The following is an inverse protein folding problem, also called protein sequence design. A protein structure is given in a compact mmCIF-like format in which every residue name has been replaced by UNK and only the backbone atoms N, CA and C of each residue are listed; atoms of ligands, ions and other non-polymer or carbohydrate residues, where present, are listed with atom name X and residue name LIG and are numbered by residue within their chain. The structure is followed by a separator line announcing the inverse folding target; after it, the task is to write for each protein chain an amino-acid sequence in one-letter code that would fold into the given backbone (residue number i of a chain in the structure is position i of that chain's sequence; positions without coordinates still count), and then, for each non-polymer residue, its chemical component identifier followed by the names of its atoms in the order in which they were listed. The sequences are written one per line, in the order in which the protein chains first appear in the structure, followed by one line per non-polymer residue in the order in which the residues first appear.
data_IF_801648654788
#
_entry.id   IF_801648654788
#
_cell.length_a   1.000
_cell.length_b   1.000
_cell.length_c   1.000
_cell.angle_alpha   90.00
_cell.angle_beta   90.00
_cell.angle_gamma   90.00
#
_symmetry.space_group_name_H-M   'P 1'
#
loop_
_entity.id
_entity.type
_entity.pdbx_description
1 polymer ?
#
# COMPACT_ATOMS: atom_id res chain seq x y z
N UNK A 1 1.22 20.26 -26.28
CA UNK A 1 2.70 20.38 -25.20
C UNK A 1 2.98 21.88 -25.73
N UNK A 2 2.96 22.53 -24.89
CA UNK A 2 4.17 23.95 -25.65
C UNK A 2 5.25 23.58 -25.51
N UNK A 3 5.54 24.11 -27.00
CA UNK A 3 6.67 23.93 -27.57
C UNK A 3 7.72 24.82 -27.08
N UNK A 4 7.62 25.86 -26.13
CA UNK A 4 8.14 26.80 -26.17
C UNK A 4 8.95 26.17 -24.36
N UNK A 5 7.83 25.50 -23.70
CA UNK A 5 8.05 25.12 -22.53
C UNK A 5 9.01 23.67 -22.34
N UNK A 6 8.92 22.66 -23.97
CA UNK A 6 9.52 21.61 -23.65
C UNK A 6 11.07 22.14 -24.32
N UNK A 7 11.19 23.38 -25.12
CA UNK A 7 12.45 23.97 -25.35
C UNK A 7 13.25 24.22 -23.93
N UNK A 8 12.84 25.32 -23.64
CA UNK A 8 13.39 25.99 -21.89
C UNK A 8 13.93 24.62 -21.35
N UNK A 9 13.20 23.36 -21.31
CA UNK A 9 13.52 22.42 -20.33
C UNK A 9 15.09 21.34 -20.69
N UNK A 10 14.78 21.82 -22.19
CA UNK A 10 16.14 20.99 -22.77
C UNK A 10 17.19 21.88 -22.92
N UNK A 11 17.00 22.98 -22.91
CA UNK A 11 18.34 23.85 -22.71
C UNK A 11 18.62 24.11 -21.12
N UNK A 12 17.83 23.94 -20.01
CA UNK A 12 18.27 23.10 -18.69
C UNK A 12 18.73 22.12 -18.81
N UNK A 13 18.75 21.18 -19.02
CA UNK A 13 19.74 20.03 -19.45
C UNK A 13 20.94 19.97 -19.78
N UNK A 14 20.85 21.43 -20.65
CA UNK A 14 22.26 21.90 -20.96
C UNK A 14 23.19 22.40 -20.41
N UNK A 15 22.77 23.27 -19.26
CA UNK A 15 23.51 24.07 -18.59
C UNK A 15 22.44 25.72 -18.96
N UNK A 16 21.57 26.08 -19.84
CA UNK A 16 21.09 26.90 -20.22
C UNK A 16 19.85 27.43 -19.49
N UNK A 17 20.16 28.36 -18.43
CA UNK A 17 19.29 28.71 -17.73
C UNK A 17 18.54 30.20 -17.99
N UNK A 18 17.02 30.19 -17.96
CA UNK A 18 16.61 31.68 -17.95
C UNK A 18 17.23 32.46 -17.08
N UNK A 19 17.62 34.17 -17.61
CA UNK A 19 17.86 34.87 -16.57
C UNK A 19 17.09 35.20 -15.47
N UNK A 20 15.41 34.94 -15.36
CA UNK A 20 14.55 35.16 -14.42
C UNK A 20 14.18 34.20 -13.78
N UNK A 21 15.12 32.84 -14.28
CA UNK A 21 15.27 31.70 -13.51
C UNK A 21 15.10 31.88 -11.71
N UNK A 22 14.58 31.67 -10.75
CA UNK A 22 14.26 32.33 -9.44
C UNK A 22 13.83 30.44 -8.71
N UNK A 23 14.19 30.65 -7.41
CA UNK A 23 13.84 29.42 -6.37
C UNK A 23 12.39 29.14 -6.72
N UNK A 24 11.55 30.59 -6.88
CA UNK A 24 9.69 30.35 -7.03
C UNK A 24 9.51 29.38 -8.68
N UNK A 25 10.58 29.81 -9.67
CA UNK A 25 9.71 29.15 -10.56
C UNK A 25 11.00 28.18 -11.33
N UNK A 26 11.69 27.95 -10.81
CA UNK A 26 12.79 26.87 -10.88
C UNK A 26 11.68 25.47 -11.07
N UNK A 27 10.96 25.11 -10.37
CA UNK A 27 10.17 24.16 -10.49
C UNK A 27 9.31 24.06 -11.58
N UNK A 28 8.52 25.23 -11.63
CA UNK A 28 7.49 25.04 -13.20
C UNK A 28 8.85 24.59 -14.19
N UNK A 29 9.82 25.56 -14.49
CA UNK A 29 10.20 26.01 -15.74
C UNK A 29 11.44 24.53 -16.01
N UNK A 30 11.85 23.87 -14.91
CA UNK A 30 12.68 23.01 -14.94
C UNK A 30 12.79 21.50 -14.34
N UNK A 31 11.67 21.35 -13.33
CA UNK A 31 11.65 20.63 -12.88
C UNK A 31 10.03 19.92 -12.69
N UNK A 32 9.46 20.62 -13.89
CA UNK A 32 7.84 20.15 -14.12
C UNK A 32 7.74 19.27 -15.32
N UNK A 33 8.62 18.99 -15.91
CA UNK A 33 8.99 18.27 -17.31
C UNK A 33 9.87 17.42 -16.75
N UNK A 34 9.58 16.05 -17.26
CA UNK A 34 10.55 14.79 -16.92
C UNK A 34 10.50 14.07 -18.74
N UNK A 35 11.75 13.94 -19.07
CA UNK A 35 12.25 13.59 -20.36
C UNK A 35 12.59 11.71 -19.80
N UNK A 36 11.39 11.09 -21.04
CA UNK A 36 11.94 9.92 -21.26
C UNK A 36 12.37 9.05 -22.69
N UNK A 37 13.41 8.20 -21.92
CA UNK A 37 14.52 7.84 -23.55
C UNK A 37 13.97 6.89 -23.77
N UNK A 38 13.36 6.43 -25.25
CA UNK A 38 13.66 4.95 -25.54
C UNK A 38 15.23 4.60 -26.11
N UNK A 39 15.52 3.67 -25.28
CA UNK A 39 17.23 2.98 -25.77
C UNK A 39 16.87 2.32 -26.88
N UNK A 40 15.54 1.67 -26.49
CA UNK A 40 15.63 0.06 -27.80
C UNK A 40 14.09 0.00 -28.65
N UNK A 41 14.72 0.26 -29.88
CA UNK A 41 13.33 0.11 -30.94
C UNK A 41 12.09 -1.03 -30.55
N UNK A 42 12.53 -2.39 -30.30
CA UNK A 42 11.80 -3.17 -30.25
C UNK A 42 11.07 -3.24 -28.77
N UNK A 43 9.62 -3.87 -29.62
CA UNK A 43 8.28 -3.68 -28.45
C UNK A 43 8.66 -4.64 -27.39
N UNK A 44 7.85 -4.46 -26.67
CA UNK A 44 8.14 -5.47 -24.66
C UNK A 44 6.92 -6.36 -25.23
N UNK A 45 7.33 -7.33 -25.73
CA UNK A 45 6.03 -8.51 -26.43
C UNK A 45 5.42 -8.74 -25.06
N UNK A 46 4.27 -9.07 -24.61
CA UNK A 46 3.34 -9.87 -23.79
C UNK A 46 3.67 -8.93 -22.17
N UNK A 47 3.69 -7.86 -22.42
CA UNK A 47 3.90 -6.91 -20.97
C UNK A 47 1.96 -7.01 -19.96
N UNK A 48 2.15 -8.44 -19.33
CA UNK A 48 0.84 -8.74 -19.27
C UNK A 48 0.34 -7.41 -17.77
N UNK A 49 -0.71 -6.49 -18.04
CA UNK A 49 -1.06 -5.79 -16.98
C UNK A 49 -1.45 -6.87 -15.54
N UNK A 50 -0.61 -6.66 -14.36
CA UNK A 50 -1.09 -7.38 -13.57
C UNK A 50 -0.70 -6.85 -11.95
N UNK A 51 -0.88 -7.06 -10.91
CA UNK A 51 -1.17 -6.40 -9.52
C UNK A 51 0.56 -7.18 -9.37
N UNK A 52 0.86 -8.02 -10.08
CA UNK A 52 2.42 -8.44 -9.80
C UNK A 52 3.06 -8.56 -11.07
N UNK A 53 3.95 -7.53 -11.26
CA UNK A 53 4.42 -7.27 -12.19
C UNK A 53 6.20 -8.78 -12.24
N UNK A 54 5.89 -9.55 -13.21
CA UNK A 54 7.21 -10.22 -13.06
C UNK A 54 8.72 -9.75 -13.31
N UNK A 55 9.58 -10.04 -13.03
CA UNK A 55 10.85 -9.38 -12.83
C UNK A 55 11.48 -9.37 -14.63
N UNK A 56 11.29 -10.69 -15.26
CA UNK A 56 11.10 -10.43 -16.87
C UNK A 56 10.53 -9.22 -17.58
N UNK A 57 9.52 -8.79 -17.27
CA UNK A 57 8.29 -7.50 -17.60
C UNK A 57 9.97 -6.02 -16.93
N UNK A 58 9.99 -5.90 -15.62
CA UNK A 58 10.64 -5.27 -15.20
C UNK A 58 11.99 -5.11 -15.53
N UNK A 59 12.71 -6.17 -16.23
CA UNK A 59 13.67 -6.33 -16.78
C UNK A 59 13.30 -4.99 -18.29
N UNK A 60 12.67 -5.78 -18.66
CA UNK A 60 12.23 -5.43 -20.41
C UNK A 60 12.28 -4.15 -20.30
N UNK A 61 11.12 -3.83 -19.67
CA UNK A 61 10.68 -2.03 -19.47
C UNK A 61 12.19 -1.25 -18.87
N UNK A 62 13.33 -2.05 -17.82
CA UNK A 62 14.63 -1.37 -17.76
C UNK A 62 15.20 -1.23 -19.21
N UNK A 63 15.64 -2.13 -19.61
CA UNK A 63 16.39 -2.25 -20.88
C UNK A 63 15.81 -1.36 -22.33
N UNK A 64 14.35 -0.95 -22.27
CA UNK A 64 13.78 -0.28 -23.06
C UNK A 64 13.80 1.41 -23.02
N UNK A 65 13.23 1.36 -21.90
CA UNK A 65 13.21 2.79 -21.19
C UNK A 65 13.96 3.51 -20.22
N UNK A 66 14.44 5.06 -20.36
CA UNK A 66 15.24 5.53 -19.04
C UNK A 66 14.12 7.09 -18.85
N UNK A 67 13.69 7.17 -17.50
CA UNK A 67 12.95 8.65 -17.46
C UNK A 67 14.19 9.12 -16.46
N UNK A 68 14.44 10.58 -16.24
CA UNK A 68 15.01 10.91 -15.59
C UNK A 68 14.41 11.79 -13.78
N UNK A 69 13.01 10.99 -14.05
CA UNK A 69 12.48 11.30 -12.91
C UNK A 69 12.91 10.69 -11.23
N UNK A 70 12.87 11.39 -10.32
CA UNK A 70 13.12 10.81 -8.98
C UNK A 70 12.60 9.07 -8.53
N UNK A 71 10.91 8.71 -9.20
CA UNK A 71 10.80 7.76 -9.27
C UNK A 71 11.43 6.62 -10.10
N UNK A 72 11.80 6.89 -11.24
CA UNK A 72 12.66 5.90 -11.61
C UNK A 72 13.38 5.79 -11.65
N UNK A 73 14.47 6.82 -10.94
CA UNK A 73 16.41 6.60 -10.09
C UNK A 73 15.98 5.50 -9.01
N UNK A 74 14.51 5.72 -7.90
CA UNK A 74 14.35 4.55 -7.09
C UNK A 74 14.02 3.21 -7.54
N UNK A 75 13.35 3.03 -8.25
CA UNK A 75 12.30 1.68 -8.72
C UNK A 75 13.43 0.80 -10.25
N UNK A 76 13.84 1.74 -10.71
CA UNK A 76 14.41 1.36 -12.47
C UNK A 76 13.69 1.03 -13.19
N UNK A 77 11.73 1.28 -12.87
CA UNK A 77 11.06 1.35 -14.23
C UNK A 77 9.39 1.96 -13.56
N UNK A 78 9.49 1.99 -12.31
CA UNK A 78 7.97 2.47 -12.13
C UNK A 78 7.92 3.79 -11.62
N UNK A 79 7.50 4.46 -12.88
CA UNK A 79 7.20 5.93 -12.96
C UNK A 79 6.06 6.08 -13.93
N UNK A 80 5.18 7.28 -13.82
CA UNK A 80 4.20 7.64 -14.74
C UNK A 80 4.31 8.05 -16.18
N UNK A 81 5.29 8.53 -16.33
CA UNK A 81 6.08 9.06 -17.47
C UNK A 81 6.21 8.07 -18.43
N UNK A 82 7.34 6.72 -17.84
CA UNK A 82 7.29 5.74 -18.73
C UNK A 82 5.89 5.11 -18.84
N UNK A 83 4.71 4.57 -18.00
CA UNK A 83 4.04 4.07 -18.48
C UNK A 83 3.00 4.87 -19.41
N UNK A 84 3.37 6.64 -19.60
CA UNK A 84 2.11 6.92 -20.40
C UNK A 84 3.36 6.46 -22.12
N UNK A 85 4.28 6.87 -21.48
CA UNK A 85 5.26 6.31 -23.50
C UNK A 85 4.88 4.81 -23.36
N UNK A 86 4.90 4.12 -22.53
CA UNK A 86 4.43 2.74 -22.99
C UNK A 86 2.84 2.72 -23.69
N UNK A 87 1.94 3.48 -23.09
CA UNK A 87 0.51 3.74 -23.88
C UNK A 87 0.87 4.21 -25.29
N UNK A 88 1.75 5.33 -25.20
CA UNK A 88 1.97 6.20 -26.87
C UNK A 88 2.69 4.92 -27.74
N UNK A 89 3.64 4.09 -27.72
CA UNK A 89 4.28 3.14 -27.93
C UNK A 89 3.34 2.18 -28.17
N UNK A 90 1.84 1.99 -27.69
CA UNK A 90 1.01 0.83 -27.65
C UNK A 90 1.12 -0.43 -27.25
N UNK A 91 2.22 -0.22 -26.53
CA UNK A 91 2.64 -2.16 -25.58
C UNK A 91 1.77 -1.82 -24.59
N UNK A 92 1.10 -1.20 -24.01
CA UNK A 92 0.08 -1.34 -22.85
C UNK A 92 -1.05 -0.72 -22.97
N UNK A 93 -2.45 -1.26 -22.96
CA UNK A 93 -3.70 -0.25 -22.94
C UNK A 93 -3.91 -0.38 -21.85
N UNK A 94 -4.07 1.16 -21.32
CA UNK A 94 -4.43 1.47 -19.60
C UNK A 94 -5.91 1.27 -19.45
N UNK A 95 -6.36 1.07 -20.28
CA UNK A 95 -7.83 0.45 -19.65
C UNK A 95 -7.90 -0.76 -19.57
N UNK A 96 -7.38 -1.88 -20.31
CA UNK A 96 -7.00 -3.18 -19.98
C UNK A 96 -6.63 -3.44 -18.41
N UNK A 97 -5.52 -2.74 -18.24
CA UNK A 97 -4.85 -2.73 -17.38
C UNK A 97 -5.74 -2.15 -15.70
N UNK A 98 -6.57 -1.31 -15.68
CA UNK A 98 -7.29 -0.67 -14.88
C UNK A 98 -8.17 -1.93 -14.69
N UNK A 99 -9.14 -2.32 -15.53
CA UNK A 99 -9.64 -3.74 -15.52
C UNK A 99 -8.83 -4.74 -14.94
N UNK A 100 -7.62 -5.23 -14.96
CA UNK A 100 -6.86 -6.67 -14.61
C UNK A 100 -6.22 -5.89 -13.23
N UNK A 101 -5.96 -4.93 -12.78
CA UNK A 101 -6.06 -4.41 -11.52
C UNK A 101 -7.50 -4.92 -10.75
N UNK A 102 -7.20 -5.39 -9.63
CA UNK A 102 -7.73 -5.48 -8.44
C UNK A 102 -8.45 -4.32 -8.05
N UNK A 103 -9.59 -3.03 -8.96
CA UNK A 103 -10.65 -2.17 -8.16
C UNK A 103 -10.59 -1.87 -6.80
N UNK A 104 -10.85 -3.13 -6.14
CA UNK A 104 -10.97 -3.60 -4.60
C UNK A 104 -10.50 -4.10 -4.34
N UNK A 105 -9.86 -4.18 -3.04
CA UNK A 105 -9.45 -5.13 -2.01
C UNK A 105 -10.51 -5.70 -2.01
N UNK A 106 -10.88 -6.62 -2.29
CA UNK A 106 -12.31 -7.73 -2.23
C UNK A 106 -12.75 -6.91 -0.85
N UNK A 107 -13.99 -6.63 -0.68
CA UNK A 107 -14.55 -5.88 0.73
C UNK A 107 -14.52 -6.87 1.77
N UNK A 108 -13.32 -6.70 2.45
CA UNK A 108 -13.18 -7.74 3.29
C UNK A 108 -11.51 -7.35 4.00
N UNK A 109 -11.08 -5.78 4.13
CA UNK A 109 -10.14 -5.70 4.78
C UNK A 109 -10.24 -6.11 5.95
N UNK A 110 -8.94 -6.23 6.49
CA UNK A 110 -8.65 -6.72 7.68
C UNK A 110 -9.13 -6.10 8.73
N UNK A 111 -10.02 -7.22 9.18
CA UNK A 111 -10.97 -6.88 10.51
C UNK A 111 -10.12 -5.89 11.15
N UNK A 112 -10.68 -4.63 11.71
CA UNK A 112 -10.11 -4.07 12.37
C UNK A 112 -10.66 -5.05 13.69
N UNK A 113 -9.24 -5.56 14.37
CA UNK A 113 -9.30 -5.85 15.35
C UNK A 113 -10.01 -5.79 16.72
N UNK A 114 -11.56 -6.52 16.90
CA UNK A 114 -12.56 -6.23 17.55
C UNK A 114 -11.94 -5.43 19.01
N UNK A 115 -12.58 -4.56 19.49
CA UNK A 115 -12.11 -4.20 20.71
C UNK A 115 -12.55 -5.22 22.02
N UNK A 116 -11.84 -4.91 23.10
CA UNK A 116 -12.12 -6.55 23.89
C UNK A 116 -13.36 -5.90 24.80
N UNK A 117 -14.31 -4.60 24.19
CA UNK A 117 -15.86 -4.32 24.59
C UNK A 117 -16.32 -4.42 23.44
N UNK A 118 -16.08 -4.94 22.48
CA UNK A 118 -17.36 -4.58 21.09
C UNK A 118 -18.24 -5.74 21.13
N UNK A 119 -19.20 -5.46 21.97
CA UNK A 119 -20.47 -6.24 21.73
C UNK A 119 -21.06 -6.44 20.43
N UNK A 120 -20.17 -7.77 19.54
CA UNK A 120 -20.95 -8.59 18.10
C UNK A 120 -21.74 -9.23 18.26
N UNK A 121 -22.61 -9.42 17.09
CA UNK A 121 -24.09 -10.56 17.20
C UNK A 121 -23.43 -11.77 17.18
N UNK A 122 -21.51 -12.08 16.62
CA UNK A 122 -21.56 -13.24 17.25
C UNK A 122 -20.81 -13.66 18.76
N UNK A 123 -21.58 -14.06 19.37
CA UNK A 123 -21.76 -14.59 20.95
C UNK A 123 -20.69 -15.78 20.87
N UNK A 124 -20.87 -16.54 19.61
CA UNK A 124 -20.08 -17.65 19.59
C UNK A 124 -18.70 -17.49 19.73
N UNK A 125 -17.70 -16.71 19.44
CA UNK A 125 -16.10 -16.77 19.59
C UNK A 125 -15.53 -16.67 20.96
N UNK A 126 -16.68 -16.68 22.33
CA UNK A 126 -15.84 -16.88 23.52
C UNK A 126 -16.72 -17.64 24.43
N UNK A 127 -17.69 -18.63 23.44
CA UNK A 127 -18.44 -19.59 23.96
C UNK A 127 -17.41 -20.60 24.30
N UNK A 128 -17.66 -21.63 25.68
CA UNK A 128 -16.94 -22.72 25.84
C UNK A 128 -16.44 -23.86 25.34
N UNK A 129 -17.36 -23.98 24.28
CA UNK A 129 -17.21 -25.06 23.23
C UNK A 129 -15.87 -24.13 22.32
N UNK A 130 -15.88 -23.35 21.71
CA UNK A 130 -15.19 -23.04 20.66
C UNK A 130 -13.53 -22.54 21.01
N UNK A 131 -13.63 -22.17 22.58
CA UNK A 131 -12.67 -21.46 23.11
C UNK A 131 -11.70 -23.39 23.80
N UNK A 132 -12.39 -24.15 24.12
CA UNK A 132 -12.20 -25.68 24.54
C UNK A 132 -11.13 -26.28 22.92
N UNK A 133 -12.08 -26.43 22.21
CA UNK A 133 -11.54 -26.78 20.97
C UNK A 133 -10.05 -25.81 20.39
N UNK A 134 -10.26 -24.65 20.71
CA UNK A 134 -8.86 -23.62 20.96
C UNK A 134 -8.03 -24.18 21.61
N UNK A 135 -8.03 -24.40 22.57
CA UNK A 135 -6.94 -24.47 23.52
C UNK A 135 -6.64 -25.92 23.17
N UNK A 136 -7.28 -27.00 23.35
CA UNK A 136 -7.01 -28.28 22.59
C UNK A 136 -5.89 -28.62 21.61
N UNK A 137 -5.94 -27.53 20.55
CA UNK A 137 -5.13 -26.82 19.41
C UNK A 137 -4.23 -26.31 19.74
N UNK A 138 -4.29 -25.36 20.45
CA UNK A 138 -2.96 -24.31 20.93
C UNK A 138 -3.00 -24.37 22.04
N UNK A 139 -2.12 -25.08 23.05
CA UNK A 139 -2.54 -24.84 24.61
C UNK A 139 -1.92 -23.34 24.90
N UNK A 140 -1.02 -22.77 24.66
CA UNK A 140 -0.71 -21.53 24.76
C UNK A 140 -1.13 -20.59 24.47
N UNK A 141 -2.13 -21.05 23.54
CA UNK A 141 -2.73 -19.28 22.79
C UNK A 141 -3.52 -18.12 23.87
N UNK A 142 -4.48 -18.79 25.07
CA UNK A 142 -4.71 -17.85 26.00
C UNK A 142 -3.96 -17.36 27.58
N UNK A 143 -2.17 -17.96 27.25
CA UNK A 143 -1.63 -16.82 27.70
C UNK A 143 -1.59 -15.39 27.33
N UNK A 144 -1.53 -14.84 28.50
CA UNK A 144 -1.30 -13.06 28.84
C UNK A 144 -3.08 -12.90 28.42
N UNK A 145 -4.35 -13.56 28.20
CA UNK A 145 -5.50 -12.79 28.04
C UNK A 145 -6.10 -12.12 29.36
N UNK A 146 -6.49 -11.54 29.17
CA UNK A 146 -7.44 -10.36 30.36
C UNK A 146 -8.53 -11.05 30.64
N UNK A 147 -8.42 -11.56 31.68
CA UNK A 147 -9.93 -12.50 32.18
C UNK A 147 -10.88 -11.46 33.23
N UNK A 148 -12.21 -11.19 33.20
CA UNK A 148 -13.25 -10.56 34.27
C UNK A 148 -13.34 -11.50 34.74
N UNK A 149 -13.42 -11.79 36.47
CA UNK A 149 -14.15 -12.91 37.13
C UNK A 149 -15.42 -11.31 38.10
N UNK A 150 -16.66 -12.08 38.35
CA UNK A 150 -17.21 -11.17 39.42
C UNK A 150 -17.46 -11.83 40.73
N UNK A 151 -16.75 -11.63 41.84
CA UNK A 151 -17.47 -11.84 43.11
C UNK A 151 -17.95 -11.06 43.71
N UNK A 152 -18.60 -11.99 44.21
CA UNK A 152 -19.40 -11.71 45.15
C UNK A 152 -18.80 -11.04 46.50
N UNK A 153 -18.40 -10.12 46.96
CA UNK A 153 -17.95 -9.41 48.42
C UNK A 153 -18.88 -9.19 49.42
N UNK A 154 -19.00 -9.56 50.68
CA UNK A 154 -19.88 -9.53 51.68
C UNK A 154 -18.46 -8.29 52.43
N UNK A 155 -19.35 -7.22 52.66
CA UNK A 155 -18.73 -6.09 53.34
C UNK A 155 -19.23 -6.24 55.08
N UNK A 156 -18.29 -5.65 55.49
CA UNK A 156 -18.23 -5.52 56.96
C UNK A 156 -20.12 -5.50 57.33
N UNK A 157 -20.84 -4.43 56.63
CA UNK A 157 -22.30 -4.61 56.72
C UNK A 157 -23.38 -5.30 56.43
N UNK A 158 -22.75 -6.43 55.88
CA UNK A 158 -23.58 -7.50 55.87
C UNK A 158 -24.33 -7.62 54.01
N UNK A 159 -23.99 -6.86 53.79
CA UNK A 159 -24.36 -6.75 52.09
C UNK A 159 -23.24 -7.22 50.91
N UNK A 160 -23.90 -7.55 50.48
CA UNK A 160 -23.31 -8.76 49.44
C UNK A 160 -23.17 -7.68 47.98
N UNK A 161 -21.63 -7.31 47.80
CA UNK A 161 -21.48 -6.35 46.12
C UNK A 161 -21.36 -7.46 45.79
N UNK A 162 -21.46 -7.22 44.02
CA UNK A 162 -20.64 -7.98 42.76
C UNK A 162 -19.98 -6.95 42.77
N UNK A 163 -18.32 -7.08 42.31
CA UNK A 163 -17.21 -6.65 41.94
C UNK A 163 -16.84 -7.33 41.30
N UNK A 164 -16.28 -6.94 39.66
CA UNK A 164 -15.21 -7.43 38.67
C UNK A 164 -14.19 -7.24 39.06
N UNK A 165 -13.48 -8.13 38.78
CA UNK A 165 -11.86 -8.19 39.32
C UNK A 165 -11.35 -8.54 37.74
N UNK A 166 -10.41 -8.21 37.49
CA UNK A 166 -9.07 -8.53 36.22
C UNK A 166 -8.08 -9.00 36.20
N UNK A 167 -7.97 -10.10 35.87
CA UNK A 167 -6.86 -11.11 35.93
C UNK A 167 -6.14 -11.41 34.68
N UNK A 168 -4.88 -11.84 34.71
CA UNK A 168 -3.57 -12.18 33.73
C UNK A 168 -3.80 -13.47 33.43
N UNK A 169 -4.19 -14.27 32.57
CA UNK A 169 -3.65 -15.83 32.48
C UNK A 169 -2.24 -16.22 32.60
N UNK A 170 -1.79 -16.64 34.13
CA UNK A 170 0.02 -16.96 33.40
C UNK A 170 0.25 -18.31 33.52
N UNK A 171 1.57 -18.61 33.02
CA UNK A 171 1.84 -19.96 32.96
C UNK A 171 1.93 -21.13 34.11
#
# INVERSE_FOLDING_TARGET
MDRSRAQRYLDSLSGKLPQDISVRNVELYCLSIHQVKLLHPEAIANFVPSARVAIEEIQAVRRKYACDCAMFAQTGWQCSHVLAVMVLQKEINVSRLLNALPTRKASGGQRKAKSCLAKGKDEHQFSVDVLTKRYLKQPMYPLHWQVMRDFDIRTKAGVSKRESFRGTVVS
#
